data_IF_237652940834
#
_entry.id   IF_237652940834
#
_cell.length_a   1.000
_cell.length_b   1.000
_cell.length_c   1.000
_cell.angle_alpha   90.00
_cell.angle_beta   90.00
_cell.angle_gamma   90.00
#
_symmetry.space_group_name_H-M   'P 1'
#
loop_
_entity.id
_entity.type
_entity.pdbx_description
1 polymer ?
#
# COMPACT_ATOMS: atom_id res chain seq x y z
N UNK A 1 23.11 -9.24 1.90
CA UNK A 1 21.98 -8.27 2.71
C UNK A 1 22.67 -7.67 4.19
N UNK A 2 23.39 -8.30 4.69
CA UNK A 2 23.84 -7.80 5.85
C UNK A 2 24.77 -6.57 5.87
N UNK A 3 25.12 -6.28 4.48
CA UNK A 3 26.13 -4.98 4.28
C UNK A 3 25.38 -4.21 3.85
N UNK A 4 24.29 -4.40 3.41
CA UNK A 4 23.42 -3.42 2.68
C UNK A 4 22.87 -3.17 4.07
N UNK A 5 22.24 -3.26 4.93
CA UNK A 5 21.57 -3.11 6.31
C UNK A 5 22.44 -2.20 7.23
N UNK A 6 23.55 -2.19 6.96
CA UNK A 6 24.32 -1.48 7.63
C UNK A 6 24.76 -0.31 7.21
N UNK A 7 25.05 -0.38 5.68
CA UNK A 7 24.71 0.73 4.88
C UNK A 7 23.68 1.55 5.00
N UNK A 8 22.70 1.23 4.79
CA UNK A 8 21.25 1.92 5.18
C UNK A 8 21.25 2.74 6.68
N UNK A 9 21.49 1.68 7.53
CA UNK A 9 21.87 1.98 9.19
C UNK A 9 22.34 3.48 9.33
N UNK A 10 23.57 3.47 8.79
CA UNK A 10 25.00 4.35 8.49
C UNK A 10 24.56 5.53 7.98
N UNK A 11 23.67 5.26 6.88
CA UNK A 11 23.14 6.57 6.12
C UNK A 11 21.97 7.53 7.18
N UNK A 12 21.55 6.67 7.68
CA UNK A 12 19.87 7.40 8.41
C UNK A 12 20.53 8.00 9.31
N UNK A 13 21.63 7.59 10.35
CA UNK A 13 22.08 8.24 11.43
C UNK A 13 22.88 9.48 11.20
N UNK A 14 23.58 9.35 10.00
CA UNK A 14 24.20 10.49 9.68
C UNK A 14 23.37 11.43 8.71
N UNK A 15 22.52 11.21 8.45
CA UNK A 15 21.13 12.30 7.65
C UNK A 15 20.15 12.84 8.29
N UNK A 16 19.95 12.01 9.69
CA UNK A 16 18.71 12.09 10.84
C UNK A 16 19.11 12.52 12.08
N UNK A 17 19.58 13.15 12.40
CA UNK A 17 19.90 13.57 13.97
C UNK A 17 18.55 13.22 14.45
N UNK A 18 19.40 12.81 15.91
CA UNK A 18 17.99 11.95 17.24
C UNK A 18 18.17 10.76 16.52
N UNK A 19 17.77 10.20 15.39
CA UNK A 19 17.20 9.17 14.94
C UNK A 19 17.81 7.76 15.32
N UNK A 20 17.17 6.82 16.46
CA UNK A 20 17.77 5.73 17.63
C UNK A 20 17.25 4.17 16.62
N UNK A 21 17.89 4.15 15.81
CA UNK A 21 17.34 2.79 15.51
C UNK A 21 17.41 1.29 16.06
N UNK A 22 16.17 0.96 15.90
CA UNK A 22 15.81 -0.62 16.73
C UNK A 22 16.17 -1.76 15.74
N UNK A 23 15.42 -1.54 14.42
CA UNK A 23 16.01 -2.73 13.63
C UNK A 23 15.43 -2.32 12.70
N UNK A 24 15.64 -2.85 11.27
CA UNK A 24 15.76 -2.86 9.93
C UNK A 24 14.41 -3.84 9.49
N UNK A 25 13.42 -3.70 9.38
CA UNK A 25 12.13 -4.51 9.36
C UNK A 25 12.41 -5.14 8.05
N UNK A 26 12.76 -4.68 6.93
CA UNK A 26 12.47 -5.07 5.39
C UNK A 26 14.31 -4.73 4.60
N UNK A 27 14.28 -5.06 3.68
CA UNK A 27 15.18 -4.39 2.66
C UNK A 27 14.55 -4.81 1.24
N UNK A 28 14.21 -4.26 0.79
CA UNK A 28 13.32 -4.50 -0.50
C UNK A 28 13.67 -4.29 -1.76
N UNK A 29 13.32 -4.52 -3.17
CA UNK A 29 13.98 -3.78 -4.15
C UNK A 29 14.18 -2.15 -4.15
N UNK A 30 13.40 -1.58 -3.30
CA UNK A 30 12.91 -0.22 -3.84
C UNK A 30 13.30 0.76 -2.50
N UNK A 31 13.08 0.13 -1.49
CA UNK A 31 13.53 0.88 -0.32
C UNK A 31 13.93 -0.11 0.75
N UNK A 32 14.57 0.29 1.99
CA UNK A 32 14.54 -0.35 3.45
C UNK A 32 13.54 0.40 3.83
N UNK A 33 13.03 -0.42 4.77
CA UNK A 33 11.89 0.22 5.94
C UNK A 33 12.47 -0.19 7.69
N UNK A 34 12.20 0.71 8.26
CA UNK A 34 13.46 0.26 9.62
C UNK A 34 12.92 1.06 10.60
N UNK A 35 12.15 0.13 11.76
CA UNK A 35 11.83 0.94 13.04
C UNK A 35 12.74 1.94 14.00
N UNK A 36 12.35 2.91 14.23
CA UNK A 36 13.32 3.77 15.25
C UNK A 36 12.49 4.67 15.87
N UNK A 37 13.45 4.88 16.68
CA UNK A 37 12.84 6.09 17.43
C UNK A 37 13.08 7.30 17.31
N UNK A 38 12.48 8.49 17.14
CA UNK A 38 12.96 9.90 16.53
C UNK A 38 12.07 10.93 17.59
N UNK A 39 12.93 11.60 18.55
CA UNK A 39 12.45 12.51 19.37
C UNK A 39 11.07 11.72 20.45
N UNK A 40 12.12 10.76 20.94
CA UNK A 40 11.33 9.60 21.91
C UNK A 40 9.73 9.57 21.24
N UNK A 41 9.45 9.66 20.23
CA UNK A 41 8.47 8.48 19.19
C UNK A 41 8.61 7.51 18.68
N UNK A 42 8.28 6.52 18.70
CA UNK A 42 8.09 5.47 17.95
C UNK A 42 7.85 5.73 16.21
N UNK A 43 8.83 5.76 15.37
CA UNK A 43 8.78 5.73 14.26
C UNK A 43 8.74 4.53 13.50
N UNK A 44 8.39 4.61 11.62
CA UNK A 44 8.99 3.86 11.11
C UNK A 44 9.68 4.93 9.75
N UNK A 45 10.39 4.45 9.52
CA UNK A 45 11.44 5.18 8.35
C UNK A 45 11.62 4.51 7.41
N UNK A 46 10.91 5.09 5.85
CA UNK A 46 10.99 4.62 4.45
C UNK A 46 12.13 5.21 3.95
N UNK A 47 13.75 4.37 3.76
CA UNK A 47 14.23 5.30 2.81
C UNK A 47 14.97 4.10 1.58
N UNK A 48 14.66 5.08 0.77
CA UNK A 48 15.66 4.64 -1.10
C UNK A 48 16.57 5.18 -0.98
N UNK A 49 17.12 4.59 -0.82
CA UNK A 49 18.83 4.46 -0.65
C UNK A 49 19.33 4.09 -2.07
N UNK A 50 20.35 4.85 -2.56
CA UNK A 50 21.13 4.69 -3.77
C UNK A 50 21.41 3.77 -4.46
N UNK A 51 20.42 3.28 -5.64
CA UNK A 51 21.31 1.95 -6.87
C UNK A 51 22.68 2.24 -7.38
N UNK A 52 23.97 1.44 -7.37
CA UNK A 52 25.00 1.37 -7.98
C UNK A 52 24.75 1.12 -9.25
N UNK A 53 23.77 0.17 -9.85
CA UNK A 53 23.96 -0.23 -11.31
C UNK A 53 22.52 0.43 -11.76
N UNK A 54 21.81 2.04 -11.35
CA UNK A 54 21.46 3.11 -12.29
C UNK A 54 22.41 4.49 -12.63
N UNK A 55 22.31 4.81 -13.30
CA UNK A 55 22.74 6.02 -13.74
C UNK A 55 22.46 6.95 -12.88
N UNK A 56 23.37 7.82 -12.40
CA UNK A 56 23.32 8.68 -10.93
C UNK A 56 22.31 9.71 -10.74
N UNK A 57 22.31 10.43 -12.18
CA UNK A 57 20.92 11.26 -12.51
C UNK A 57 19.88 10.66 -12.41
N UNK A 58 19.59 9.66 -13.14
CA UNK A 58 18.48 8.70 -13.67
C UNK A 58 17.50 7.99 -12.01
N UNK A 59 18.73 7.62 -10.93
CA UNK A 59 18.72 6.94 -10.10
C UNK A 59 17.87 8.40 -9.01
N UNK A 60 19.24 9.21 -8.80
CA UNK A 60 18.48 10.61 -7.89
C UNK A 60 17.62 11.36 -8.35
N UNK A 61 16.69 11.22 -9.70
CA UNK A 61 15.36 11.65 -10.11
C UNK A 61 14.18 10.72 -9.37
N UNK A 62 14.50 9.70 -9.86
CA UNK A 62 13.57 8.57 -9.30
C UNK A 62 13.09 8.14 -8.13
N UNK A 63 14.35 8.64 -6.93
CA UNK A 63 13.61 8.72 -5.87
C UNK A 63 13.35 9.44 -5.31
N UNK A 64 13.74 10.80 -5.67
CA UNK A 64 12.86 12.20 -5.53
C UNK A 64 12.07 11.86 -5.89
N UNK A 65 11.61 11.40 -6.78
CA UNK A 65 9.84 11.80 -7.82
C UNK A 65 8.86 11.10 -6.97
N UNK A 66 9.71 9.62 -6.37
CA UNK A 66 8.61 8.40 -6.31
C UNK A 66 8.52 8.91 -4.49
N UNK A 67 9.57 9.52 -3.69
CA UNK A 67 9.39 9.55 -2.01
C UNK A 67 8.36 10.90 -2.18
N UNK A 68 8.41 11.93 -3.27
CA UNK A 68 7.72 13.30 -3.13
C UNK A 68 6.07 12.55 -3.52
N UNK A 69 5.83 11.78 -4.29
CA UNK A 69 4.67 11.34 -5.13
C UNK A 69 4.17 10.38 -3.69
N UNK A 70 4.47 9.95 -3.10
CA UNK A 70 4.15 8.74 -2.06
C UNK A 70 4.17 9.94 -0.71
N UNK A 71 4.81 10.69 -0.66
CA UNK A 71 4.35 11.40 0.61
C UNK A 71 3.25 12.12 0.43
N UNK A 72 2.79 12.61 -1.10
CA UNK A 72 1.52 13.83 -1.05
C UNK A 72 0.59 12.95 -1.63
N UNK A 73 0.69 11.59 -1.56
CA UNK A 73 -1.06 10.52 -1.85
C UNK A 73 -0.92 10.29 -0.33
N UNK A 74 0.07 9.84 0.81
CA UNK A 74 0.03 9.67 2.19
C UNK A 74 -0.88 10.81 3.11
N UNK A 75 -0.51 12.15 2.92
CA UNK A 75 -0.77 13.42 3.56
C UNK A 75 -2.70 14.02 2.30
N UNK A 76 -2.65 13.26 1.17
CA UNK A 76 -3.64 13.86 0.69
C UNK A 76 -5.07 12.48 1.40
N UNK A 77 -4.48 11.31 1.64
CA UNK A 77 -5.31 10.47 2.12
C UNK A 77 -5.58 10.64 3.37
N UNK A 78 -4.26 11.38 4.01
CA UNK A 78 -4.79 11.56 5.52
C UNK A 78 -5.86 12.69 6.02
N UNK A 79 -5.63 13.77 4.54
CA UNK A 79 -6.58 14.65 5.06
C UNK A 79 -8.27 14.71 4.77
N UNK A 80 -8.48 13.61 3.81
CA UNK A 80 -9.54 13.07 3.40
C UNK A 80 -10.16 11.97 4.40
N UNK A 81 -9.65 11.78 5.70
CA UNK A 81 -9.92 10.97 6.49
C UNK A 81 -9.85 10.05 6.00
N UNK A 82 -8.97 9.05 5.43
CA UNK A 82 -8.43 7.32 4.88
C UNK A 82 -8.09 7.22 6.14
N UNK A 83 -7.79 6.03 7.43
CA UNK A 83 -6.65 5.29 7.83
C UNK A 83 -5.38 5.28 6.99
N UNK A 84 -4.58 5.55 7.35
CA UNK A 84 -3.17 5.41 6.79
C UNK A 84 -1.97 6.08 7.70
N UNK A 85 -0.67 5.62 7.74
CA UNK A 85 0.08 6.15 8.51
C UNK A 85 0.37 7.75 8.62
N UNK A 86 -0.02 9.04 9.65
CA UNK A 86 0.46 9.81 9.67
C UNK A 86 2.38 10.23 9.25
N UNK A 87 2.65 11.25 8.07
CA UNK A 87 3.71 11.78 8.09
C UNK A 87 3.82 12.51 8.66
N UNK A 88 5.72 12.84 9.57
CA UNK A 88 6.09 13.31 10.35
C UNK A 88 7.52 13.98 9.69
N UNK A 89 8.02 13.51 8.91
CA UNK A 89 8.59 14.16 7.99
C UNK A 89 8.91 13.58 6.91
N UNK A 90 9.56 14.37 5.60
CA UNK A 90 9.58 13.87 4.29
C UNK A 90 11.37 14.81 4.03
N UNK A 91 11.71 14.11 3.33
CA UNK A 91 13.54 14.58 2.68
C UNK A 91 13.12 13.69 1.51
N UNK A 92 12.85 14.74 0.32
CA UNK A 92 12.87 13.95 -1.18
C UNK A 92 13.83 14.32 -1.61
N UNK A 93 15.34 14.44 -1.34
CA UNK A 93 15.99 14.59 -1.98
C UNK A 93 17.37 13.73 -2.02
N UNK A 94 17.50 13.44 -0.58
CA UNK A 94 17.80 11.83 0.14
C UNK A 94 16.72 10.62 0.17
N UNK A 95 15.50 10.93 0.08
CA UNK A 95 14.54 9.55 -0.67
C UNK A 95 13.79 9.36 1.31
N UNK A 96 13.87 10.00 2.02
CA UNK A 96 13.47 9.34 3.26
C UNK A 96 12.18 10.28 3.23
N UNK A 97 11.44 9.23 3.77
CA UNK A 97 10.07 9.40 4.88
C UNK A 97 9.72 8.83 6.33
N UNK A 98 9.29 9.67 6.91
CA UNK A 98 9.18 9.40 8.33
C UNK A 98 7.77 8.92 8.92
N UNK A 99 7.16 8.16 9.37
CA UNK A 99 6.04 7.92 9.53
C UNK A 99 5.73 7.09 10.47
N UNK A 100 4.17 7.81 11.17
CA UNK A 100 3.70 6.83 12.18
C UNK A 100 4.01 5.34 12.34
N UNK A 101 4.84 4.60 13.38
CA UNK A 101 4.89 3.08 13.65
C UNK A 101 3.17 2.75 13.87
N UNK A 102 2.57 1.82 13.16
CA UNK A 102 1.23 1.14 13.18
C UNK A 102 1.22 0.49 13.85
N UNK A 103 1.36 0.38 15.62
CA UNK A 103 0.76 -1.16 16.00
C UNK A 103 -0.44 -2.12 15.68
N UNK A 104 0.32 -3.32 15.41
CA UNK A 104 -0.65 -4.11 14.62
C UNK A 104 -0.06 -5.56 13.78
N UNK A 105 -1.34 -6.47 13.35
CA UNK A 105 -0.61 -7.57 12.30
C UNK A 105 -0.78 -7.13 11.39
N UNK A 106 -0.46 -7.73 10.28
CA UNK A 106 -0.72 -7.59 8.61
C UNK A 106 -1.96 -8.92 8.39
N UNK A 107 -2.69 -8.12 7.94
CA UNK A 107 -4.43 -8.69 7.14
C UNK A 107 -4.13 -9.47 6.84
N UNK A 108 -3.53 -10.56 6.18
CA UNK A 108 -3.09 -11.44 5.02
C UNK A 108 -3.06 -12.13 6.47
N UNK A 109 -1.93 -12.37 7.74
CA UNK A 109 -1.47 -13.19 8.19
C UNK A 109 -2.93 -13.52 9.13
N UNK A 110 -3.83 -12.62 9.61
CA UNK A 110 -5.10 -13.02 10.19
C UNK A 110 -6.65 -13.09 9.40
N UNK A 111 -6.67 -13.35 8.38
CA UNK A 111 -7.61 -13.67 7.88
C UNK A 111 -8.45 -15.17 8.36
N UNK A 112 -7.29 -15.98 8.32
CA UNK A 112 -8.27 -17.61 9.02
C UNK A 112 -8.27 -17.56 10.15
N UNK A 113 -7.87 -16.53 11.02
CA UNK A 113 -8.32 -16.89 11.89
C UNK A 113 -9.13 -15.66 13.12
N UNK A 114 -9.29 -14.72 11.98
CA UNK A 114 -9.97 -13.98 12.75
C UNK A 114 -12.00 -14.77 12.74
N UNK A 115 -12.88 -14.03 13.35
CA UNK A 115 -14.05 -14.43 13.87
C UNK A 115 -14.65 -14.08 12.29
N UNK A 116 -15.99 -14.61 11.66
CA UNK A 116 -16.89 -14.10 10.44
C UNK A 116 -17.30 -12.78 10.76
N UNK A 117 -17.96 -11.96 12.01
CA UNK A 117 -18.27 -10.82 12.22
C UNK A 117 -17.23 -9.72 12.51
N UNK A 118 -16.01 -10.23 12.74
CA UNK A 118 -14.65 -9.39 12.51
C UNK A 118 -14.19 -9.03 11.69
N UNK A 119 -13.93 -10.27 10.46
CA UNK A 119 -13.94 -10.17 9.21
C UNK A 119 -14.64 -9.08 8.40
N UNK A 120 -16.11 -9.08 8.50
CA UNK A 120 -17.08 -8.22 8.21
C UNK A 120 -16.60 -6.58 8.32
N UNK A 121 -16.75 -6.26 9.68
CA UNK A 121 -16.41 -4.97 9.99
C UNK A 121 -15.09 -4.43 9.55
N UNK A 122 -13.72 -5.32 9.28
CA UNK A 122 -12.76 -4.88 9.15
C UNK A 122 -12.42 -4.77 7.61
N UNK A 123 -13.10 -5.69 6.69
CA UNK A 123 -12.77 -6.02 5.34
C UNK A 123 -13.90 -4.85 4.64
N UNK A 124 -14.99 -4.11 5.21
CA UNK A 124 -15.98 -2.97 5.25
C UNK A 124 -15.55 -1.65 5.63
N UNK A 125 -14.61 -1.63 6.60
CA UNK A 125 -13.95 -0.75 6.66
C UNK A 125 -12.71 -0.28 5.68
N UNK A 126 -12.07 -1.36 5.61
CA UNK A 126 -10.97 -0.99 4.56
C UNK A 126 -11.87 -0.76 3.26
N UNK A 127 -12.64 -1.16 2.68
CA UNK A 127 -13.85 -0.70 1.73
C UNK A 127 -14.09 0.45 1.39
N UNK A 128 -14.87 1.28 2.94
CA UNK A 128 -14.73 2.94 2.72
C UNK A 128 -13.47 3.86 2.70
N UNK A 129 -11.91 2.99 3.54
CA UNK A 129 -10.91 3.44 3.09
C UNK A 129 -10.72 3.60 2.05
N UNK A 130 -10.60 2.57 0.88
CA UNK A 130 -10.16 2.49 -0.62
C UNK A 130 -11.26 3.30 -1.60
N UNK A 131 -12.61 3.56 -0.44
CA UNK A 131 -13.42 4.36 -1.15
C UNK A 131 -13.84 5.85 -1.08
N UNK A 132 -12.67 6.20 -0.28
CA UNK A 132 -12.17 7.74 0.29
C UNK A 132 -11.09 8.22 -0.46
N UNK A 133 -10.31 7.08 -0.78
CA UNK A 133 -9.09 7.54 -1.98
C UNK A 133 -9.43 7.42 -2.98
N UNK A 134 -10.39 6.61 -3.60
CA UNK A 134 -10.82 6.62 -4.99
C UNK A 134 -11.63 8.04 -5.55
N UNK A 135 -12.48 8.15 -4.03
CA UNK A 135 -13.68 9.67 -4.34
C UNK A 135 -12.39 10.94 -4.15
N UNK A 136 -11.18 10.89 -4.05
CA UNK A 136 -10.15 11.83 -3.85
C UNK A 136 -9.43 11.88 -4.51
N UNK A 137 -9.41 10.90 -5.79
CA UNK A 137 -8.24 10.49 -7.04
C UNK A 137 -7.17 10.05 -6.56
N UNK A 138 -7.31 9.23 -5.42
CA UNK A 138 -5.77 8.69 -5.40
C UNK A 138 -6.42 7.68 -5.58
N UNK A 139 -4.63 6.54 -6.35
CA UNK A 139 -5.07 5.20 -6.97
C UNK A 139 -3.83 4.64 -5.52
N UNK A 140 -4.22 3.67 -5.19
CA UNK A 140 -3.31 3.13 -4.02
C UNK A 140 -2.20 2.33 -5.13
N UNK A 141 -2.41 1.32 -5.99
CA UNK A 141 -1.54 0.45 -7.19
C UNK A 141 -1.39 -0.28 -6.61
N UNK A 142 -0.89 -0.62 -5.21
CA UNK A 142 -0.48 -2.16 -4.97
C UNK A 142 -1.69 -2.39 -3.55
N UNK A 143 -2.79 -2.58 -4.13
CA UNK A 143 -4.20 -2.88 -3.06
C UNK A 143 -3.46 -4.39 -2.53
N UNK A 144 -3.20 -4.83 -1.65
CA UNK A 144 -3.34 -6.33 -1.22
C UNK A 144 -3.41 -6.44 0.02
N UNK A 145 -3.53 -7.34 0.55
CA UNK A 145 -4.46 -7.94 2.76
C UNK A 145 -2.62 -7.75 2.95
N UNK A 146 -1.46 -7.79 2.07
CA UNK A 146 -0.06 -7.15 3.13
C UNK A 146 0.44 -6.12 3.07
N UNK A 147 -0.77 -5.11 2.32
CA UNK A 147 -0.03 -3.69 2.51
C UNK A 147 -1.76 -3.28 3.29
N UNK A 148 -2.11 -4.16 4.30
CA UNK A 148 -3.18 -3.71 5.71
C UNK A 148 -2.59 -4.42 6.69
N UNK A 149 -2.58 -3.16 7.49
CA UNK A 149 -2.03 -3.45 9.27
C UNK A 149 -3.84 -3.24 9.51
N UNK A 150 -3.63 -4.55 10.90
CA UNK A 150 -5.12 -4.59 11.77
C UNK A 150 -4.04 -4.51 13.12
N UNK A 151 -4.97 -2.79 13.81
CA UNK A 151 -4.68 -2.55 15.08
C UNK A 151 -5.19 -3.82 15.84
N UNK A 152 -4.54 -3.27 17.26
CA UNK A 152 -5.29 -4.33 18.61
C UNK A 152 -7.10 -3.67 18.33
N UNK A 153 -6.95 -2.22 18.44
CA UNK A 153 -8.04 -1.61 18.23
C UNK A 153 -9.06 -2.06 17.40
N UNK A 154 -8.84 -2.77 16.38
CA UNK A 154 -9.78 -3.85 15.25
C UNK A 154 -9.68 -2.76 14.10
N UNK A 155 -9.02 -1.25 14.02
CA UNK A 155 -8.85 -0.43 12.71
C UNK A 155 -8.48 -0.93 11.53
N UNK A 156 -8.55 -0.98 10.72
CA UNK A 156 -7.23 -0.80 9.56
C UNK A 156 -6.40 -0.01 9.39
N UNK A 157 -5.80 -0.07 9.03
CA UNK A 157 -4.98 1.03 8.57
C UNK A 157 -3.45 0.40 7.16
N UNK A 158 -4.38 1.31 6.04
CA UNK A 158 -3.62 0.51 4.36
C UNK A 158 -2.11 1.45 4.62
N UNK A 159 -1.42 0.88 3.86
CA UNK A 159 0.55 0.96 4.15
C UNK A 159 1.02 0.95 2.82
N UNK A 160 1.90 1.60 2.35
CA UNK A 160 2.80 2.11 1.53
C UNK A 160 1.77 2.10 0.06
N UNK A 161 2.13 3.29 -0.20
CA UNK A 161 1.25 4.21 -1.62
C UNK A 161 2.68 4.22 -2.59
N UNK A 162 3.84 3.03 -2.50
CA UNK A 162 5.18 3.38 -3.38
C UNK A 162 4.55 3.47 -4.79
N UNK A 163 3.20 2.31 -5.21
CA UNK A 163 3.30 2.39 -6.60
C UNK A 163 1.97 3.44 -6.57
N UNK A 164 1.26 4.00 -5.91
CA UNK A 164 0.25 4.61 -5.88
C UNK A 164 0.77 5.81 -7.04
N UNK A 165 -0.51 6.77 -7.29
CA UNK A 165 -0.74 7.88 -8.41
C UNK A 165 -2.17 8.68 -8.11
N UNK A 166 -2.15 9.77 -8.60
CA UNK A 166 -2.98 10.65 -8.73
C UNK A 166 -4.02 9.83 -9.97
N UNK A 167 -5.41 10.00 -9.48
CA UNK A 167 -5.88 9.80 -10.90
C UNK A 167 -7.58 9.35 -10.37
N UNK A 168 -8.15 10.34 -11.55
CA UNK A 168 -9.73 10.18 -11.09
C UNK A 168 -10.16 8.85 -12.08
N UNK A 169 -9.68 8.53 -12.96
CA UNK A 169 -10.09 7.70 -14.13
C UNK A 169 -10.69 6.28 -13.47
N UNK A 170 -12.02 5.88 -13.91
CA UNK A 170 -12.56 4.49 -13.83
C UNK A 170 -11.58 3.10 -14.35
N UNK A 171 -11.06 3.34 -14.71
CA UNK A 171 -10.12 2.31 -15.37
C UNK A 171 -9.20 1.84 -14.58
N UNK A 172 -8.66 3.22 -14.39
CA UNK A 172 -7.55 3.03 -12.51
C UNK A 172 -7.74 2.23 -11.29
N UNK A 173 -9.07 3.11 -11.34
CA UNK A 173 -9.91 2.25 -10.24
C UNK A 173 -10.55 0.99 -10.13
N UNK A 174 -10.78 0.64 -11.46
CA UNK A 174 -10.91 -1.07 -11.64
C UNK A 174 -9.95 -1.79 -11.41
N UNK A 175 -8.90 -1.31 -12.18
CA UNK A 175 -7.28 -1.82 -11.97
C UNK A 175 -7.37 -2.13 -10.61
N UNK A 176 -7.12 -1.45 -9.68
CA UNK A 176 -6.91 -1.38 -8.16
C UNK A 176 -7.72 -2.49 -7.24
N UNK A 177 -9.34 -1.88 -7.69
CA UNK A 177 -10.18 -2.90 -6.99
C UNK A 177 -9.50 -4.67 -7.67
N UNK A 178 -9.48 -4.43 -9.13
CA UNK A 178 -9.25 -5.81 -9.69
C UNK A 178 -7.71 -6.63 -9.01
N UNK A 179 -6.55 -5.63 -8.90
CA UNK A 179 -5.93 -6.41 -7.96
C UNK A 179 -6.21 -6.88 -6.34
N UNK A 180 -6.96 -5.72 -5.96
CA UNK A 180 -7.45 -6.66 -4.66
C UNK A 180 -8.25 -7.93 -4.65
N UNK A 181 -8.76 -7.89 -5.68
CA UNK A 181 -9.93 -9.23 -6.04
C UNK A 181 -8.64 -10.31 -6.30
N UNK A 182 -8.01 -9.92 -6.85
CA UNK A 182 -6.88 -11.23 -7.32
C UNK A 182 -6.20 -12.44 -5.83
N UNK A 183 -5.78 -10.84 -5.39
CA UNK A 183 -4.98 -11.11 -3.93
C UNK A 183 -5.95 -12.00 -3.20
N UNK A 184 -7.23 -11.44 -2.33
CA UNK A 184 -8.29 -12.38 -2.05
C UNK A 184 -8.13 -14.13 -2.60
N UNK A 185 -8.66 -13.67 -3.81
CA UNK A 185 -8.38 -15.25 -4.42
C UNK A 185 -7.37 -16.05 -4.51
N UNK A 186 -6.08 -15.70 -4.37
CA UNK A 186 -4.87 -16.22 -4.42
C UNK A 186 -4.37 -16.03 -2.95
N UNK A 187 -4.60 -15.64 -1.67
CA UNK A 187 -4.16 -15.75 -0.58
C UNK A 187 -5.36 -16.22 0.24
N UNK A 188 -7.00 -16.03 -0.18
CA UNK A 188 -7.86 -16.48 0.92
C UNK A 188 -8.80 -17.39 0.09
N UNK A 189 -8.75 -18.08 -0.32
CA UNK A 189 -9.49 -18.63 -1.42
C UNK A 189 -10.65 -19.05 -0.82
N UNK A 190 -10.80 -19.65 0.28
CA UNK A 190 -12.46 -20.20 0.04
C UNK A 190 -13.19 -18.84 1.20
N UNK A 191 -12.27 -18.31 1.55
CA UNK A 191 -13.45 -16.80 1.86
C UNK A 191 -13.34 -15.54 0.81
N UNK A 192 -12.46 -15.34 -0.29
CA UNK A 192 -12.48 -14.53 -1.00
C UNK A 192 -13.80 -14.39 -1.51
N UNK A 193 -14.87 -14.53 -2.03
CA UNK A 193 -16.14 -14.28 -2.19
C UNK A 193 -16.85 -13.26 -1.17
N UNK A 194 -17.05 -13.92 0.07
CA UNK A 194 -17.84 -13.20 1.05
C UNK A 194 -16.85 -12.07 1.52
N UNK A 195 -15.63 -12.22 1.41
CA UNK A 195 -14.53 -10.95 1.75
C UNK A 195 -14.64 -9.63 0.90
N UNK A 196 -14.49 -10.26 -0.47
CA UNK A 196 -14.92 -8.96 -1.69
C UNK A 196 -16.27 -8.41 -1.45
N UNK A 197 -17.42 -9.33 -0.92
CA UNK A 197 -18.62 -8.97 -0.71
C UNK A 197 -18.47 -7.52 0.25
N UNK A 198 -18.23 -8.03 1.42
CA UNK A 198 -17.98 -7.04 2.60
C UNK A 198 -17.20 -5.92 2.34
N UNK A 199 -16.22 -6.12 1.26
CA UNK A 199 -15.04 -4.87 1.00
C UNK A 199 -15.89 -4.04 -0.09
N UNK A 200 -16.86 -4.88 -1.24
CA UNK A 200 -17.48 -3.13 -2.01
C UNK A 200 -18.98 -2.87 -1.20
N UNK A 201 -19.34 -3.63 -0.05
CA UNK A 201 -20.47 -2.92 0.63
C UNK A 201 -19.63 -1.96 1.39
N UNK A 202 -18.65 -1.35 1.72
CA UNK A 202 -17.87 -0.77 2.08
C UNK A 202 -17.91 0.15 1.60
N UNK A 203 -16.82 -0.19 0.42
CA UNK A 203 -16.59 1.05 -0.89
C UNK A 203 -17.81 1.56 -1.29
N UNK A 204 -19.24 1.07 -1.72
CA UNK A 204 -20.02 1.35 -1.62
C UNK A 204 -20.50 2.40 -0.99
N UNK A 205 -20.44 2.52 0.41
CA UNK A 205 -21.02 3.39 1.45
C UNK A 205 -20.04 4.72 0.85
N UNK A 206 -19.03 5.10 0.57
CA UNK A 206 -18.99 6.18 0.16
C UNK A 206 -19.02 6.60 -1.24
N UNK A 207 -18.56 5.47 -2.34
CA UNK A 207 -18.64 5.80 -3.55
C UNK A 207 -20.32 5.97 -4.37
N UNK A 208 -21.26 5.70 -3.62
CA UNK A 208 -22.63 5.45 -4.29
C UNK A 208 -22.70 5.07 -5.44
N UNK A 209 -23.53 4.99 -6.75
CA UNK A 209 -23.90 4.73 -7.95
C UNK A 209 -22.29 4.67 -8.61
N UNK A 210 -21.51 5.89 -7.89
CA UNK A 210 -20.12 4.88 -9.11
C UNK A 210 -19.43 3.73 -8.83
N UNK A 211 -19.87 3.71 -7.38
CA UNK A 211 -19.61 1.59 -7.12
C UNK A 211 -20.12 0.67 -8.93
N UNK A 212 -21.28 0.82 -9.16
CA UNK A 212 -21.67 0.02 -10.25
C UNK A 212 -20.58 0.05 -11.38
N UNK A 213 -20.16 1.62 -12.21
CA UNK A 213 -19.31 1.75 -12.95
C UNK A 213 -17.74 1.14 -12.47
N UNK A 214 -17.41 0.95 -11.16
CA UNK A 214 -16.30 1.15 -10.95
C UNK A 214 -15.94 -0.48 -10.82
N UNK A 215 -17.49 -1.11 -10.62
CA UNK A 215 -17.01 -2.53 -10.78
C UNK A 215 -17.19 -3.48 -12.31
N UNK A 216 -18.31 -2.60 -13.14
CA UNK A 216 -18.29 -2.96 -14.03
C UNK A 216 -16.80 -2.80 -15.46
N UNK A 217 -15.60 -2.04 -14.68
CA UNK A 217 -14.33 -2.17 -15.07
C UNK A 217 -13.78 -3.00 -14.97
N UNK A 218 -13.44 -3.67 -13.51
CA UNK A 218 -12.92 -4.90 -12.71
C UNK A 218 -13.63 -6.17 -13.45
N UNK A 219 -14.71 -6.22 -14.31
CA UNK A 219 -15.15 -7.23 -15.12
C UNK A 219 -14.86 -7.10 -16.52
N UNK A 220 -14.68 -6.21 -17.21
CA UNK A 220 -13.75 -5.50 -18.17
C UNK A 220 -12.71 -5.80 -18.43
N UNK A 221 -11.80 -5.55 -17.38
CA UNK A 221 -10.55 -5.93 -17.16
C UNK A 221 -9.67 -7.57 -16.84
N UNK A 222 -10.96 -8.10 -16.47
CA UNK A 222 -10.90 -9.91 -15.89
C UNK A 222 -11.62 -10.27 -17.63
N UNK A 223 -12.07 -9.97 -18.30
CA UNK A 223 -12.47 -10.27 -19.52
C UNK A 223 -10.79 -10.48 -20.12
N UNK A 224 -10.48 -9.06 -20.46
CA UNK A 224 -9.06 -8.80 -21.07
C UNK A 224 -7.74 -9.45 -20.49
N UNK A 225 -7.96 -9.87 -19.23
CA UNK A 225 -6.77 -10.82 -18.85
C UNK A 225 -6.71 -12.13 -19.24
N UNK A 226 -7.91 -12.65 -19.22
CA UNK A 226 -8.56 -14.49 -19.85
C UNK A 226 -8.14 -14.27 -21.34
N UNK A 227 -8.65 -13.50 -22.27
CA UNK A 227 -7.71 -13.72 -23.22
C UNK A 227 -6.68 -13.59 -23.43
N UNK A 228 -5.47 -13.18 -22.58
CA UNK A 228 -4.08 -13.00 -23.06
C UNK A 228 -3.90 -14.28 -22.19
N UNK A 229 -3.97 -15.03 -21.40
CA UNK A 229 -4.00 -16.79 -21.43
C UNK A 229 -3.90 -17.44 -21.82
N UNK A 230 -5.12 -17.55 -22.84
CA UNK A 230 -5.91 -18.35 -23.91
C UNK A 230 -4.97 -18.15 -24.96
N UNK A 231 -4.24 -17.15 -25.14
CA UNK A 231 -3.53 -16.60 -26.52
C UNK A 231 -1.99 -17.20 -26.62
N UNK A 232 -1.82 -17.33 -24.71
CA UNK A 232 -0.27 -18.12 -24.77
C UNK A 232 -0.38 -19.41 -24.38
N UNK A 233 -1.82 -19.68 -24.51
CA UNK A 233 -1.86 -21.35 -24.85
C UNK A 233 -1.63 -21.75 -26.64
N UNK A 234 -2.15 -21.12 -27.31
CA UNK A 234 -1.80 -20.99 -28.25
C UNK A 234 -0.69 -20.90 -29.13
N UNK A 235 0.48 -20.21 -28.53
CA UNK A 235 1.42 -20.49 -29.09
C UNK A 235 2.57 -21.26 -28.64
N UNK A 236 2.25 -22.08 -27.76
CA UNK A 236 3.21 -23.71 -27.38
C UNK A 236 2.32 -24.94 -27.42
N UNK A 237 1.00 -24.98 -28.59
CA UNK A 237 1.04 -25.92 -29.28
C UNK A 237 1.13 -26.07 -30.56
#
# INVERSE_FOLDING_TARGET
MEKLKREVIKRLEEELAGLKISNVIAIGAEAAIVDAFWDGKRVVVKYRYKKNYRINVLDKYLRKSRTQREAKLLLKALNVGASVPPVFFVDKNNGIIIMDFIKGKILKNLVNTLEKRTLEKVFKSLGTTVGLLHESGIIHGDLTTSNVILTPKRRVVLIDFGLGEFSSELEMQGVDIHLFLRTLESTHTSLSKILYQYFVEGYESIRGEKTRQVLDKVLEIRKRGRYVASRRHRIWT
#
